data_IF_918509738176
#
_entry.id   IF_918509738176
#
_cell.length_a   1.000
_cell.length_b   1.000
_cell.length_c   1.000
_cell.angle_alpha   90.00
_cell.angle_beta   90.00
_cell.angle_gamma   90.00
#
_symmetry.space_group_name_H-M   'P 1'
#
loop_
_entity.id
_entity.type
_entity.pdbx_description
1 polymer ?
#
# COMPACT_ATOMS: atom_id res chain seq x y z
N UNK A 1 15.10 -7.29 -13.79
CA UNK A 1 15.68 -5.96 -12.79
C UNK A 1 14.32 -5.13 -13.26
N UNK A 2 13.19 -4.59 -12.81
CA UNK A 2 12.61 -3.63 -13.14
C UNK A 2 13.28 -2.35 -13.26
N UNK A 3 13.36 -1.62 -14.29
CA UNK A 3 13.99 0.02 -14.09
C UNK A 3 12.93 0.72 -13.43
N UNK A 4 13.96 2.03 -12.66
CA UNK A 4 13.28 3.28 -12.14
C UNK A 4 12.62 3.76 -13.11
N UNK A 5 11.14 3.85 -13.09
CA UNK A 5 10.17 4.93 -14.01
C UNK A 5 10.42 6.30 -14.03
N UNK A 6 10.68 7.07 -15.46
CA UNK A 6 11.00 7.94 -16.07
C UNK A 6 10.46 8.76 -14.99
N UNK A 7 9.09 8.89 -14.17
CA UNK A 7 8.41 9.93 -13.44
C UNK A 7 9.00 9.94 -12.33
N UNK A 8 9.75 8.53 -11.97
CA UNK A 8 10.25 8.96 -10.84
C UNK A 8 11.96 8.99 -10.58
N UNK A 9 12.55 9.27 -11.71
CA UNK A 9 13.66 9.46 -12.46
C UNK A 9 14.51 11.30 -11.07
N UNK A 10 13.44 11.93 -10.41
CA UNK A 10 13.95 12.72 -9.31
C UNK A 10 13.63 12.14 -7.81
N UNK A 11 13.15 11.72 -7.71
CA UNK A 11 12.45 11.03 -6.90
C UNK A 11 13.83 10.49 -5.90
N UNK A 12 13.67 10.60 -4.39
CA UNK A 12 15.00 10.82 -3.99
C UNK A 12 15.26 8.79 -3.55
N UNK A 13 16.32 8.19 -3.64
CA UNK A 13 16.58 6.82 -3.18
C UNK A 13 17.17 6.91 -1.71
N UNK A 14 16.38 5.52 -1.50
CA UNK A 14 17.40 4.98 -0.07
C UNK A 14 17.45 3.36 -0.34
N UNK A 15 18.88 3.15 -0.20
CA UNK A 15 19.31 2.00 -0.19
C UNK A 15 18.83 1.60 -1.53
N UNK A 16 19.25 2.28 -2.86
CA UNK A 16 19.12 1.77 -4.07
C UNK A 16 17.47 1.60 -4.70
N UNK A 17 16.78 1.83 -3.89
CA UNK A 17 15.26 2.00 -4.22
C UNK A 17 14.86 3.55 -3.90
N UNK A 18 13.78 3.39 -5.52
CA UNK A 18 12.86 4.90 -4.80
C UNK A 18 11.80 4.75 -3.68
N UNK A 19 12.15 6.40 -2.90
CA UNK A 19 11.46 6.50 -1.98
C UNK A 19 9.98 6.55 -2.52
N UNK A 20 8.54 6.20 -2.22
CA UNK A 20 7.43 6.61 -2.65
C UNK A 20 7.37 8.06 -1.84
N UNK A 21 6.70 8.82 -2.87
CA UNK A 21 6.48 10.29 -2.50
C UNK A 21 5.17 10.28 -0.90
N UNK A 22 4.17 9.29 -0.73
CA UNK A 22 3.64 9.07 0.75
C UNK A 22 4.52 8.40 1.27
N UNK A 23 5.72 8.08 1.19
CA UNK A 23 6.11 7.67 2.07
C UNK A 23 7.22 8.84 3.55
N UNK A 24 6.69 8.04 4.91
CA UNK A 24 7.37 8.60 5.86
C UNK A 24 8.64 8.69 5.86
N UNK A 25 9.09 10.53 6.00
CA UNK A 25 10.71 10.79 5.75
C UNK A 25 11.22 11.61 7.18
N UNK A 26 12.27 11.17 8.09
CA UNK A 26 12.34 12.13 9.18
C UNK A 26 13.96 11.90 9.20
N UNK A 27 14.77 12.77 9.29
CA UNK A 27 15.76 12.85 9.39
C UNK A 27 16.88 12.52 8.34
N UNK A 28 16.44 12.72 7.03
CA UNK A 28 17.08 11.84 5.98
C UNK A 28 16.57 10.50 5.83
N UNK A 29 15.88 10.10 6.72
CA UNK A 29 15.86 8.31 6.65
C UNK A 29 14.32 8.13 6.89
N UNK A 30 14.07 7.20 5.18
CA UNK A 30 12.92 6.20 4.31
C UNK A 30 12.62 5.53 5.18
N UNK A 31 11.14 5.85 5.77
CA UNK A 31 10.49 4.52 6.51
C UNK A 31 9.89 3.90 5.54
N UNK A 32 9.87 3.24 4.74
CA UNK A 32 9.45 2.11 4.13
C UNK A 32 8.24 1.38 4.44
N UNK A 33 7.10 1.39 3.89
CA UNK A 33 6.03 0.79 4.26
C UNK A 33 5.27 1.69 5.71
N UNK A 34 5.77 3.04 5.67
CA UNK A 34 4.69 3.99 6.66
C UNK A 34 4.32 5.02 5.81
N UNK A 35 3.50 5.34 5.87
CA UNK A 35 2.40 6.69 5.36
C UNK A 35 3.00 7.76 6.25
N UNK A 36 3.41 9.25 5.22
CA UNK A 36 3.34 10.51 5.58
C UNK A 36 1.32 11.20 5.96
N UNK A 37 1.54 11.58 7.10
CA UNK A 37 -0.24 11.55 6.33
C UNK A 37 -0.73 12.65 5.66
N UNK A 38 -0.06 13.70 6.05
CA UNK A 38 -0.29 15.24 5.50
C UNK A 38 0.01 14.57 3.74
N UNK A 39 1.44 14.16 3.67
CA UNK A 39 1.64 13.90 1.99
C UNK A 39 -0.37 12.43 1.49
N UNK A 40 0.06 11.77 2.44
CA UNK A 40 -1.42 10.84 1.95
C UNK A 40 -2.81 11.86 1.85
N UNK A 41 -3.08 11.99 2.50
CA UNK A 41 -4.06 13.35 2.25
C UNK A 41 -3.78 13.93 0.93
N UNK A 42 -2.91 14.75 0.77
CA UNK A 42 -2.09 15.26 -0.51
C UNK A 42 -2.61 14.61 -1.65
N UNK A 43 -2.56 13.15 -1.71
CA UNK A 43 -2.46 11.89 -2.56
C UNK A 43 -3.60 12.05 -2.99
N UNK A 44 -4.80 11.97 -1.88
CA UNK A 44 -5.92 11.81 -2.63
C UNK A 44 -6.97 12.77 -3.09
N UNK A 45 -6.73 14.19 -2.49
CA UNK A 45 -7.45 14.79 -2.72
C UNK A 45 -7.07 15.82 -3.92
N UNK A 46 -5.86 15.84 -4.13
CA UNK A 46 -5.12 15.83 -5.44
C UNK A 46 -5.29 15.05 -6.33
N UNK A 47 -5.52 14.07 -6.52
CA UNK A 47 -5.39 13.03 -6.89
C UNK A 47 -3.64 12.88 -7.62
N UNK A 48 -2.82 12.59 -6.64
CA UNK A 48 -1.18 12.02 -7.10
C UNK A 48 -0.90 10.67 -7.12
N UNK A 49 -0.16 9.94 -7.84
CA UNK A 49 0.45 9.12 -7.43
C UNK A 49 1.25 8.71 -6.53
N UNK A 50 1.01 7.79 -5.27
CA UNK A 50 1.22 7.37 -4.08
C UNK A 50 3.06 7.36 -4.77
N UNK A 51 4.11 6.91 -5.84
CA UNK A 51 4.82 6.61 -5.63
C UNK A 51 5.79 7.72 -6.66
N UNK A 52 5.36 8.48 -7.81
CA UNK A 52 6.17 9.90 -7.95
C UNK A 52 5.64 10.85 -7.74
N UNK A 53 4.05 11.18 -6.98
CA UNK A 53 3.72 12.29 -6.41
C UNK A 53 3.00 13.32 -7.34
N UNK A 54 3.19 12.85 -8.94
CA UNK A 54 2.53 13.25 -10.16
C UNK A 54 1.16 13.59 -10.30
N UNK A 55 0.12 14.01 -10.70
CA UNK A 55 -1.05 14.06 -10.80
C UNK A 55 -1.54 12.80 -12.00
N UNK A 56 -2.56 12.28 -11.42
CA UNK A 56 -2.84 10.46 -12.17
C UNK A 56 -3.18 11.45 -13.61
N UNK A 57 -2.77 10.59 -14.71
CA UNK A 57 -3.12 10.23 -16.30
C UNK A 57 -4.60 9.96 -15.92
N UNK A 58 -5.40 10.14 -17.24
CA UNK A 58 -6.50 9.24 -17.64
C UNK A 58 -6.62 7.55 -16.49
N UNK A 59 -5.80 7.03 -16.54
CA UNK A 59 -6.34 6.02 -15.64
C UNK A 59 -5.03 5.80 -14.45
N UNK A 60 -5.66 5.47 -13.67
CA UNK A 60 -4.57 5.00 -12.71
C UNK A 60 -5.12 3.15 -11.96
N UNK A 61 -4.56 2.87 -10.96
CA UNK A 61 -4.42 1.40 -10.21
C UNK A 61 -4.42 1.44 -8.83
N UNK A 62 -5.66 1.12 -8.35
CA UNK A 62 -5.64 0.88 -6.77
C UNK A 62 -5.32 -0.39 -6.32
N UNK A 63 -4.84 -0.57 -5.53
CA UNK A 63 -4.07 -1.78 -4.58
C UNK A 63 -5.27 -2.19 -3.73
N UNK A 64 -6.01 -3.16 -4.00
CA UNK A 64 -7.08 -3.52 -3.37
C UNK A 64 -6.99 -5.51 -2.80
N UNK A 65 -6.93 -5.54 -1.48
CA UNK A 65 -6.81 -6.82 -0.76
C UNK A 65 -8.51 -7.13 -0.41
N UNK A 66 -8.97 -8.53 0.03
CA UNK A 66 -10.16 -9.04 0.01
C UNK A 66 -11.00 -7.73 1.32
N UNK A 67 -10.50 -7.87 1.81
CA UNK A 67 -10.45 -6.80 3.50
C UNK A 67 -11.11 -5.45 2.68
N UNK A 68 -10.47 -4.90 2.16
CA UNK A 68 -10.80 -3.73 1.08
C UNK A 68 -11.77 -3.46 0.11
N UNK A 69 -12.37 -5.21 -0.43
CA UNK A 69 -13.07 -5.06 -1.16
C UNK A 69 -14.52 -5.39 -0.75
N UNK A 70 -14.80 -5.93 0.70
CA UNK A 70 -15.28 -6.41 1.69
C UNK A 70 -15.83 -4.78 2.52
N UNK A 71 -14.63 -3.62 2.35
CA UNK A 71 -15.21 -2.21 3.28
C UNK A 71 -15.22 -1.44 1.76
N UNK A 72 -15.72 -1.90 0.63
CA UNK A 72 -15.87 -1.09 -0.56
C UNK A 72 -14.98 0.02 -1.05
N UNK A 73 -13.47 0.18 -0.48
CA UNK A 73 -12.61 1.20 -0.56
C UNK A 73 -11.08 0.95 -0.60
N UNK A 74 -10.37 1.16 -1.51
CA UNK A 74 -9.04 1.32 -1.35
C UNK A 74 -8.42 2.25 -0.36
N UNK A 75 -7.54 1.96 0.89
CA UNK A 75 -7.17 2.65 1.89
C UNK A 75 -5.84 3.32 1.62
N UNK A 76 -5.53 3.06 0.34
CA UNK A 76 -4.09 4.17 -0.48
C UNK A 76 -4.48 4.37 -1.22
N UNK A 77 -3.55 5.53 -1.39
CA UNK A 77 -3.92 6.69 -2.80
C UNK A 77 -3.51 5.28 -4.01
N UNK A 78 -3.98 6.18 -5.28
CA UNK A 78 -3.83 5.54 -6.44
C UNK A 78 -2.23 5.72 -6.90
N UNK A 79 -1.91 4.82 -8.03
CA UNK A 79 -0.74 4.95 -8.80
C UNK A 79 -0.71 4.85 -10.31
N UNK A 80 0.11 5.70 -11.29
CA UNK A 80 0.14 5.57 -12.43
C UNK A 80 0.19 3.98 -12.80
N UNK A 81 0.13 3.61 -14.09
CA UNK A 81 0.20 2.07 -15.08
C UNK A 81 1.86 1.74 -14.44
N UNK A 82 2.26 3.17 -15.17
CA UNK A 82 4.06 2.89 -15.66
C UNK A 82 4.71 3.07 -14.16
N UNK A 83 3.85 3.13 -12.57
CA UNK A 83 4.68 2.98 -11.55
C UNK A 83 4.09 1.50 -11.01
N UNK A 84 3.32 1.38 -11.50
CA UNK A 84 2.84 -0.36 -10.42
C UNK A 84 3.90 -1.30 -11.07
N UNK A 85 4.45 -1.76 -12.14
CA UNK A 85 6.22 -2.76 -12.11
C UNK A 85 6.50 -2.36 -10.94
N UNK A 86 6.79 -1.21 -11.09
CA UNK A 86 8.06 -1.28 -10.11
C UNK A 86 7.71 -1.04 -8.84
N UNK A 87 6.77 -0.18 -8.35
CA UNK A 87 5.80 -1.03 -6.60
C UNK A 87 5.61 -2.51 -6.65
N UNK A 88 5.20 -3.12 -7.45
CA UNK A 88 5.27 -4.46 -7.40
C UNK A 88 6.33 -5.22 -7.44
N UNK A 89 7.40 -4.75 -7.92
CA UNK A 89 8.66 -5.42 -8.03
C UNK A 89 9.35 -5.51 -7.03
N UNK A 90 9.28 -3.80 -6.05
CA UNK A 90 9.98 -3.93 -4.98
C UNK A 90 9.43 -3.81 -3.88
N UNK A 91 8.05 -3.82 -3.46
CA UNK A 91 7.62 -3.56 -2.27
C UNK A 91 7.16 -5.29 -1.79
N UNK A 92 8.07 -6.00 -0.20
CA UNK A 92 7.88 -6.69 0.00
C UNK A 92 6.58 -7.40 -0.01
N UNK A 93 5.88 -7.27 0.30
CA UNK A 93 4.21 -7.18 0.40
C UNK A 93 3.53 -7.25 -1.07
N UNK A 94 3.88 -6.47 -1.97
CA UNK A 94 3.45 -6.98 -3.21
C UNK A 94 4.01 -8.03 -3.75
N UNK A 95 5.58 -7.75 -3.71
CA UNK A 95 6.16 -9.08 -4.73
C UNK A 95 6.62 -10.52 -3.40
N UNK A 96 5.79 -10.46 -2.64
CA UNK A 96 5.46 -11.68 -1.95
C UNK A 96 7.18 -12.43 -1.24
N UNK A 97 7.98 -11.28 -0.81
CA UNK A 97 8.97 -11.68 -0.07
C UNK A 97 8.28 -11.45 1.60
N UNK A 98 7.87 -10.41 1.67
CA UNK A 98 7.14 -10.44 3.14
C UNK A 98 5.76 -11.33 3.37
N UNK A 99 5.87 -12.64 4.02
CA UNK A 99 5.37 -13.58 3.99
C UNK A 99 3.84 -12.73 5.12
N UNK A 100 4.28 -11.91 5.98
CA UNK A 100 3.49 -11.73 6.96
C UNK A 100 3.09 -10.09 7.12
N UNK A 101 2.44 -9.68 7.89
CA UNK A 101 2.59 -8.08 8.33
C UNK A 101 3.23 -8.25 9.68
N UNK A 102 3.81 -6.74 9.28
CA UNK A 102 4.63 -6.12 10.45
C UNK A 102 4.26 -6.12 11.96
N UNK A 103 4.94 -7.09 12.76
CA UNK A 103 4.30 -7.11 14.64
C UNK A 103 4.16 -5.43 14.98
N UNK A 104 5.40 -4.91 14.77
CA UNK A 104 5.36 -3.91 15.85
C UNK A 104 4.28 -2.41 15.24
N UNK A 105 4.33 -1.89 16.37
CA UNK A 105 2.53 -0.62 15.83
C UNK A 105 4.14 -0.06 15.41
N UNK A 106 3.67 0.58 14.26
CA UNK A 106 4.27 1.80 13.14
C UNK A 106 4.09 2.99 14.13
N UNK A 107 2.87 2.94 15.24
CA UNK A 107 2.88 4.17 15.69
C UNK A 107 3.91 4.13 17.04
N UNK A 108 4.75 3.53 17.28
CA UNK A 108 5.23 3.44 18.53
C UNK A 108 7.24 3.77 18.27
N UNK A 109 7.47 3.52 16.85
CA UNK A 109 9.05 3.60 16.46
C UNK A 109 9.16 5.08 16.00
N UNK A 110 10.17 5.69 16.11
CA UNK A 110 10.97 6.53 15.28
C UNK A 110 11.09 6.48 13.57
N UNK A 111 10.85 7.18 12.80
CA UNK A 111 10.98 6.69 11.31
C UNK A 111 12.39 6.00 11.10
N UNK A 112 13.27 6.02 12.07
CA UNK A 112 14.45 5.36 11.62
C UNK A 112 14.54 3.79 12.17
N UNK A 113 12.93 3.81 12.75
CA UNK A 113 12.97 1.96 13.11
C UNK A 113 13.54 1.95 14.58
N UNK A 114 13.37 2.84 15.04
CA UNK A 114 13.84 2.69 16.99
C UNK A 114 12.99 3.70 17.97
N UNK A 115 12.89 3.35 18.74
CA UNK A 115 12.02 4.44 19.44
C UNK A 115 12.19 6.14 19.52
N UNK A 116 11.39 6.72 19.52
CA UNK A 116 12.12 8.86 19.36
C UNK A 116 11.78 9.11 21.00
N UNK A 117 13.13 9.11 21.37
CA UNK A 117 13.05 9.55 22.59
C UNK A 117 13.41 10.86 23.03
N UNK A 118 13.43 11.81 21.89
CA UNK A 118 13.82 12.98 21.85
C UNK A 118 12.55 13.92 21.90
N UNK A 119 12.02 14.04 22.67
CA UNK A 119 10.33 14.84 22.93
C UNK A 119 10.68 16.27 22.24
N UNK A 120 11.66 16.75 21.65
CA UNK A 120 11.59 18.31 20.50
C UNK A 120 12.05 17.27 19.19
N UNK A 121 11.91 16.72 19.03
CA UNK A 121 11.82 15.13 17.85
C UNK A 121 10.67 16.14 17.10
N UNK A 122 10.26 17.07 15.65
CA UNK A 122 9.63 16.77 15.03
C UNK A 122 9.12 16.16 14.35
N UNK A 123 8.71 14.74 15.15
CA UNK A 123 8.37 13.47 13.95
C UNK A 123 7.41 13.79 12.94
N UNK A 124 7.17 13.94 12.30
CA UNK A 124 6.15 13.64 11.47
C UNK A 124 5.13 12.92 11.48
N UNK A 125 3.51 13.79 11.31
CA UNK A 125 2.17 12.78 11.53
C UNK A 125 2.67 11.42 10.72
N UNK A 126 2.26 10.25 10.90
CA UNK A 126 1.74 9.17 10.85
C UNK A 126 0.74 9.21 9.65
N UNK A 127 0.24 8.85 9.25
CA UNK A 127 -1.62 7.81 8.74
C UNK A 127 -1.60 6.79 9.27
N UNK A 128 -2.63 6.87 9.87
CA UNK A 128 -3.15 5.59 10.91
C UNK A 128 -3.46 4.55 9.61
N UNK A 129 -2.75 3.38 9.53
CA UNK A 129 -3.65 2.16 8.45
C UNK A 129 -4.38 1.95 9.40
N UNK A 130 -5.65 2.27 8.91
CA UNK A 130 -6.96 1.19 9.11
C UNK A 130 -6.98 0.08 9.46
N UNK A 131 -6.64 -1.06 10.33
CA UNK A 131 -6.72 -1.93 10.72
C UNK A 131 -5.46 -2.70 10.39
N UNK A 132 -4.39 -1.86 10.37
CA UNK A 132 -2.54 -2.56 11.05
C UNK A 132 -3.16 -2.93 12.06
N UNK A 133 -3.75 -2.78 12.92
CA UNK A 133 -3.32 -3.37 14.60
C UNK A 133 -4.07 -5.02 14.62
N UNK A 134 -5.38 -5.01 12.95
CA UNK A 134 -6.09 -5.80 13.72
C UNK A 134 -5.58 -7.16 12.39
N UNK A 135 -4.61 -6.36 11.72
CA UNK A 135 -3.76 -7.31 11.02
C UNK A 135 -2.06 -7.60 11.33
N UNK A 136 -1.48 -7.59 12.72
CA UNK A 136 -0.73 -7.12 13.23
C UNK A 136 0.20 -9.09 13.27
N UNK A 137 1.33 -8.78 12.61
CA UNK A 137 1.32 -10.62 13.01
C UNK A 137 1.09 -11.60 11.91
N UNK A 138 -0.17 -11.33 11.28
CA UNK A 138 -0.93 -12.16 10.31
C UNK A 138 -0.09 -12.35 9.29
N UNK A 139 -0.45 -13.64 8.39
CA UNK A 139 -0.23 -13.88 7.09
C UNK A 139 -0.51 -12.59 6.00
N UNK A 140 0.47 -12.84 4.79
CA UNK A 140 0.04 -11.87 4.25
C UNK A 140 -1.53 -11.82 3.35
N UNK A 141 -2.33 -10.99 3.11
CA UNK A 141 -3.11 -11.25 2.20
C UNK A 141 -3.01 -11.23 0.50
N UNK A 142 -3.92 -11.95 0.20
CA UNK A 142 -4.26 -11.28 -1.58
C UNK A 142 -3.89 -9.91 -1.70
N UNK A 143 -3.20 -9.57 -2.78
CA UNK A 143 -3.48 -8.01 -3.21
C UNK A 143 -3.05 -8.41 -4.97
N UNK A 144 -4.32 -7.34 -5.43
CA UNK A 144 -4.74 -7.03 -6.70
C UNK A 144 -4.46 -5.72 -7.12
N UNK A 145 -4.14 -5.75 -8.47
CA UNK A 145 -4.38 -4.32 -8.67
C UNK A 145 -5.32 -3.88 -9.61
N UNK A 146 -6.38 -2.81 -9.19
CA UNK A 146 -7.47 -2.68 -9.87
C UNK A 146 -7.59 -1.14 -10.88
N UNK A 147 -7.39 -1.62 -12.15
CA UNK A 147 -7.38 -0.53 -13.32
C UNK A 147 -8.52 0.21 -12.84
N UNK A 148 -8.97 1.90 -12.85
CA UNK A 148 -10.26 2.23 -13.20
C UNK A 148 -9.71 4.02 -14.39
N UNK A 149 -10.65 4.17 -14.60
CA UNK A 149 -10.47 5.71 -14.95
C UNK A 149 -10.16 6.68 -14.14
N UNK A 150 -9.59 7.94 -14.10
CA UNK A 150 -9.17 8.83 -13.01
C UNK A 150 -10.67 9.14 -13.15
N UNK A 151 -11.26 9.83 -14.13
CA UNK A 151 -12.64 10.44 -14.11
C UNK A 151 -14.01 10.08 -12.93
N UNK A 152 -13.42 8.51 -12.65
CA UNK A 152 -14.64 7.72 -11.65
C UNK A 152 -13.88 7.92 -10.12
N UNK A 153 -12.58 8.28 -9.87
CA UNK A 153 -11.93 8.41 -8.90
C UNK A 153 -13.20 9.64 -7.92
N UNK A 154 -13.44 8.34 -6.84
CA UNK A 154 -14.29 9.15 -5.81
C UNK A 154 -13.88 8.69 -4.25
N UNK A 155 -13.19 9.82 -3.58
CA UNK A 155 -13.02 9.64 -2.43
C UNK A 155 -14.05 9.37 -1.43
N UNK A 156 -13.98 8.46 -0.03
CA UNK A 156 -15.21 8.48 0.63
C UNK A 156 -14.09 8.84 1.97
N UNK A 157 -15.19 9.27 3.03
CA UNK A 157 -14.85 10.08 4.46
C UNK A 157 -15.61 9.39 5.54
N UNK A 158 -15.13 9.28 6.45
CA UNK A 158 -16.06 9.07 7.59
C UNK A 158 -16.49 10.03 8.84
N UNK A 159 -17.58 10.00 9.22
CA UNK A 159 -17.92 11.25 10.35
C UNK A 159 -17.01 11.62 11.21
N UNK A 160 -16.09 10.09 11.35
CA UNK A 160 -15.09 10.12 12.71
C UNK A 160 -13.36 10.93 12.43
N UNK A 161 -13.35 11.34 10.72
CA UNK A 161 -12.24 12.22 10.57
C UNK A 161 -12.56 13.25 9.51
N UNK A 162 -13.70 14.60 10.17
CA UNK A 162 -14.22 15.65 8.93
C UNK A 162 -12.61 15.63 8.24
N UNK A 163 -12.46 15.70 6.81
CA UNK A 163 -11.93 16.59 6.21
C UNK A 163 -10.47 15.77 5.30
N UNK A 164 -10.59 14.08 6.29
CA UNK A 164 -9.56 13.45 5.71
C UNK A 164 -10.32 11.78 5.21
N UNK A 165 -9.76 11.74 4.15
CA UNK A 165 -10.42 10.56 3.27
C UNK A 165 -9.50 9.47 4.05
N UNK A 166 -10.98 8.47 4.01
CA UNK A 166 -10.58 7.55 4.60
C UNK A 166 -9.96 6.20 3.28
N UNK A 167 -10.11 6.71 2.11
CA UNK A 167 -9.67 5.74 0.69
C UNK A 167 -10.40 6.19 -0.59
N UNK A 168 -10.39 5.36 -1.59
CA UNK A 168 -11.00 5.71 -2.83
C UNK A 168 -12.17 4.36 -3.04
N UNK A 169 -13.35 5.00 -3.77
CA UNK A 169 -14.03 4.43 -3.21
C UNK A 169 -13.74 3.11 -5.15
N UNK A 170 -14.23 1.84 -4.40
CA UNK A 170 -14.25 0.88 -5.58
C UNK A 170 -15.41 0.08 -5.86
N UNK A 171 -16.53 1.06 -5.59
CA UNK A 171 -18.04 0.77 -6.20
C UNK A 171 -17.70 1.69 -7.71
N UNK A 172 -16.90 1.25 -8.51
CA UNK A 172 -16.64 2.60 -9.87
C UNK A 172 -16.41 0.99 -10.90
N UNK A 173 -16.90 1.12 -12.07
CA UNK A 173 -16.43 0.31 -13.19
C UNK A 173 -14.49 0.68 -13.46
N UNK A 174 -14.51 -1.12 -13.27
CA UNK A 174 -12.89 -1.85 -13.06
C UNK A 174 -13.07 -2.19 -14.68
N UNK A 175 -11.65 -1.38 -15.51
CA UNK A 175 -11.03 -1.60 -16.54
C UNK A 175 -10.39 -2.83 -16.54
N UNK A 176 -9.69 -3.57 -15.91
CA UNK A 176 -8.94 -4.31 -15.48
C UNK A 176 -8.54 -4.67 -14.05
N UNK A 177 -8.44 -5.71 -13.82
CA UNK A 177 -7.77 -6.30 -12.37
C UNK A 177 -6.30 -7.52 -12.87
N UNK A 178 -5.49 -7.07 -12.39
CA UNK A 178 -4.39 -7.54 -11.84
C UNK A 178 -4.01 -8.85 -10.16
N UNK A 179 -3.59 -9.75 -11.07
CA UNK A 179 -3.20 -10.22 -9.26
C UNK A 179 -1.75 -9.92 -9.34
N UNK A 180 -1.59 -9.36 -7.79
CA UNK A 180 -0.20 -9.37 -7.90
C UNK A 180 1.19 -10.25 -6.96
N UNK A 181 -0.12 -10.52 -5.89
CA UNK A 181 0.49 -12.36 -5.26
C UNK A 181 -0.63 -12.25 -4.66
N UNK A 182 -0.43 -13.85 -4.26
CA UNK A 182 -1.72 -14.92 -3.57
C UNK A 182 -1.53 -14.19 -1.85
N UNK A 183 -2.14 -14.72 -1.14
CA UNK A 183 -2.60 -14.85 0.10
C UNK A 183 -1.59 -15.91 0.65
N UNK A 184 -0.17 -15.81 1.69
CA UNK A 184 0.19 -16.36 2.23
C UNK A 184 -1.18 -16.86 3.06
N UNK A 185 -0.68 -18.56 2.95
CA UNK A 185 -1.39 -19.53 3.79
C UNK A 185 -0.99 -19.65 5.16
N UNK A 186 -2.18 -19.98 6.19
CA UNK A 186 -1.50 -20.32 7.73
C UNK A 186 -0.68 -21.92 7.13
N UNK A 187 -0.46 -22.36 8.55
CA UNK A 187 -0.20 -23.52 8.33
C UNK A 187 -0.80 -24.66 8.70
N UNK A 188 -2.29 -24.41 9.06
CA UNK A 188 -3.05 -25.35 8.62
C UNK A 188 -4.02 -25.13 7.69
N UNK A 189 -3.88 -24.21 7.17
CA UNK A 189 -4.51 -23.78 5.36
C UNK A 189 -3.92 -24.44 4.77
N UNK A 190 -2.29 -24.18 4.89
CA UNK A 190 -1.52 -25.40 4.07
C UNK A 190 -2.12 -26.71 4.05
N UNK A 191 -1.81 -27.31 5.22
CA UNK A 191 -2.19 -28.67 5.48
C UNK A 191 -3.21 -29.17 4.54
N UNK A 192 -5.23 -28.43 4.79
CA UNK A 192 -5.72 -28.25 4.18
C UNK A 192 -5.51 -28.53 2.92
N UNK A 193 -5.44 -27.68 2.16
CA UNK A 193 -4.97 -27.77 0.31
C UNK A 193 -4.19 -28.79 0.37
N UNK A 194 -3.01 -29.01 0.93
CA UNK A 194 -2.70 -30.51 0.55
C UNK A 194 -3.07 -31.74 0.65
N UNK A 195 -4.18 -31.74 1.92
CA UNK A 195 -5.27 -32.83 1.47
C UNK A 195 -6.00 -32.72 0.62
N UNK A 196 -6.44 -31.87 0.11
CA UNK A 196 -7.78 -31.55 -0.91
C UNK A 196 -6.93 -31.38 -2.24
N UNK A 197 -5.58 -31.60 -2.42
CA UNK A 197 -5.17 -31.67 -3.44
C UNK A 197 -5.18 -32.57 -4.50
N UNK A 198 -5.47 -34.07 -3.90
CA UNK A 198 -5.88 -35.41 -4.89
C UNK A 198 -7.02 -34.96 -5.93
N UNK A 199 -8.24 -34.64 -4.80
CA UNK A 199 -9.47 -34.30 -5.06
C UNK A 199 -9.46 -33.41 -6.01
N UNK A 200 -8.90 -31.98 -6.29
CA UNK A 200 -8.19 -31.46 -7.48
C UNK A 200 -7.81 -31.37 -8.64
N UNK A 201 -7.48 -32.71 -8.70
CA UNK A 201 -6.32 -33.41 -10.18
C UNK A 201 -5.36 -32.77 -10.05
N UNK A 202 -4.63 -32.18 -9.28
CA UNK A 202 -3.60 -31.25 -9.60
C UNK A 202 -2.28 -32.57 -9.44
N UNK A 203 -2.11 -33.36 -10.03
CA UNK A 203 -0.77 -34.24 -9.81
C UNK A 203 0.81 -33.24 -9.76
#
# INVERSE_FOLDING_TARGET
MHSIPQRCARRPLSGGLVVPWVSLVHGGHAAFGSLDADRARTAFLRRLCQICGQSLDERCYLIVRPADAARGHSPEPALHPECLPYAAAHCPMLNGTATHYRRSPVLATHPAGRPCTDPSCPCPPRSPDQGHTARSGSPADRYEAWMIHTRTYRLLFTPDRPGAPTGISIDVPVLRRRLLRTATLTPDQQRLMDLLRPLLGES
#
